data_IF_198037581406
#
_entry.id   IF_198037581406
#
_cell.length_a   1.000
_cell.length_b   1.000
_cell.length_c   1.000
_cell.angle_alpha   90.00
_cell.angle_beta   90.00
_cell.angle_gamma   90.00
#
_symmetry.space_group_name_H-M   'P 1'
#
loop_
_entity.id
_entity.type
_entity.pdbx_description
1 polymer ?
#
# COMPACT_ATOMS: atom_id res chain seq x y z
N UNK A 1 -48.94 -64.08 -32.81
CA UNK A 1 -47.51 -63.99 -32.34
C UNK A 1 -46.96 -62.72 -32.62
N UNK A 2 -47.26 -62.28 -31.34
CA UNK A 2 -46.69 -60.75 -31.15
C UNK A 2 -45.18 -60.77 -30.66
N UNK A 3 -43.96 -60.58 -31.37
CA UNK A 3 -42.56 -60.51 -30.67
C UNK A 3 -42.03 -58.50 -30.26
N UNK A 4 -42.21 -58.86 -29.35
CA UNK A 4 -42.13 -57.28 -29.02
C UNK A 4 -40.46 -57.46 -28.57
N UNK A 5 -39.61 -56.63 -29.15
CA UNK A 5 -38.90 -56.32 -29.62
C UNK A 5 -38.16 -54.82 -28.02
N UNK A 6 -37.87 -55.46 -27.25
CA UNK A 6 -37.38 -54.66 -26.17
C UNK A 6 -36.31 -53.72 -26.47
N UNK A 7 -36.68 -52.22 -26.38
CA UNK A 7 -35.60 -51.98 -27.02
C UNK A 7 -34.92 -51.01 -25.58
N UNK A 8 -33.59 -51.57 -25.96
CA UNK A 8 -32.85 -50.91 -24.69
C UNK A 8 -31.69 -49.76 -24.82
N UNK A 9 -32.67 -48.47 -24.04
CA UNK A 9 -32.49 -47.10 -23.95
C UNK A 9 -31.30 -47.24 -23.28
N UNK A 10 -30.46 -46.86 -23.85
CA UNK A 10 -28.91 -46.20 -22.96
C UNK A 10 -28.91 -45.14 -22.83
N UNK A 11 -29.51 -45.22 -21.65
CA UNK A 11 -29.00 -43.51 -20.86
C UNK A 11 -27.46 -43.27 -20.49
N UNK A 12 -27.02 -43.05 -21.78
CA UNK A 12 -25.46 -41.88 -21.16
C UNK A 12 -25.66 -41.23 -20.34
N UNK A 13 -25.90 -41.71 -19.40
CA UNK A 13 -25.49 -40.16 -17.77
C UNK A 13 -24.21 -39.50 -18.24
N UNK A 14 -23.85 -39.31 -19.04
CA UNK A 14 -23.13 -37.50 -19.39
C UNK A 14 -22.72 -37.19 -18.20
N UNK A 15 -21.78 -37.87 -17.25
CA UNK A 15 -21.81 -37.21 -15.74
C UNK A 15 -20.52 -35.89 -16.18
N UNK A 16 -21.07 -35.18 -16.25
CA UNK A 16 -20.42 -33.37 -16.81
C UNK A 16 -19.64 -33.54 -15.15
N UNK A 17 -18.73 -33.80 -15.35
CA UNK A 17 -17.32 -33.30 -14.01
C UNK A 17 -17.46 -32.21 -14.09
N UNK A 18 -17.99 -31.36 -13.84
CA UNK A 18 -17.82 -30.12 -13.61
C UNK A 18 -16.58 -30.26 -13.06
N UNK A 19 -15.22 -29.77 -13.40
CA UNK A 19 -14.21 -29.50 -12.76
C UNK A 19 -14.54 -27.96 -12.01
N UNK A 20 -14.95 -27.78 -10.83
CA UNK A 20 -15.24 -26.71 -9.92
C UNK A 20 -13.62 -26.36 -9.70
N UNK A 21 -13.36 -25.57 -10.42
CA UNK A 21 -11.83 -24.53 -10.56
C UNK A 21 -12.19 -24.01 -9.29
N UNK A 22 -11.37 -24.38 -8.13
CA UNK A 22 -11.42 -23.82 -7.03
C UNK A 22 -11.52 -22.18 -7.35
N UNK A 23 -13.06 -21.51 -6.43
CA UNK A 23 -13.54 -20.11 -7.13
C UNK A 23 -12.37 -19.29 -6.69
N UNK A 24 -11.71 -18.68 -7.07
CA UNK A 24 -10.44 -17.72 -7.19
C UNK A 24 -11.03 -16.62 -6.72
N UNK A 25 -10.71 -16.61 -5.55
CA UNK A 25 -11.21 -15.02 -4.47
C UNK A 25 -10.69 -13.72 -5.35
N UNK A 26 -10.85 -13.61 -6.48
CA UNK A 26 -11.14 -11.96 -6.41
C UNK A 26 -10.94 -10.87 -5.78
N UNK A 27 -10.30 -9.91 -5.46
CA UNK A 27 -10.73 -8.58 -4.41
C UNK A 27 -10.48 -7.86 -6.13
N UNK A 28 -12.23 -7.15 -6.92
CA UNK A 28 -12.49 -6.30 -7.95
C UNK A 28 -12.40 -5.24 -7.20
N UNK A 29 -11.76 -3.95 -7.74
CA UNK A 29 -11.82 -2.20 -7.37
C UNK A 29 -11.78 -1.41 -8.24
N UNK A 30 -12.90 -1.34 -8.91
CA UNK A 30 -13.03 0.10 -9.32
C UNK A 30 -12.60 0.82 -8.41
N UNK A 31 -11.83 2.29 -9.84
CA UNK A 31 -11.44 2.82 -9.64
C UNK A 31 -10.02 3.13 -8.73
N UNK A 32 -9.53 1.64 -8.34
CA UNK A 32 -8.41 1.65 -7.58
C UNK A 32 -6.89 1.60 -8.67
N UNK A 33 -6.11 2.70 -8.63
CA UNK A 33 -5.01 2.80 -9.61
C UNK A 33 -3.95 1.46 -9.26
N UNK A 34 -3.35 0.79 -10.33
CA UNK A 34 -2.79 0.07 -10.15
C UNK A 34 -1.33 0.12 -9.15
N UNK A 35 -0.58 0.95 -8.90
CA UNK A 35 0.19 1.30 -8.15
C UNK A 35 0.21 1.41 -6.51
N UNK A 36 -1.67 2.24 -6.51
CA UNK A 36 -2.04 1.90 -5.24
C UNK A 36 -2.35 0.80 -4.73
N UNK A 37 -2.79 -0.30 -5.83
CA UNK A 37 -3.41 -1.59 -5.42
C UNK A 37 -2.09 -2.69 -4.90
N UNK A 38 -0.70 -2.41 -5.65
CA UNK A 38 0.05 -2.95 -5.17
C UNK A 38 0.68 -2.31 -3.75
N UNK A 39 1.16 -1.59 -3.83
CA UNK A 39 1.01 -0.58 -2.27
C UNK A 39 0.06 -1.27 -0.72
N UNK A 40 -1.28 -0.85 -1.31
CA UNK A 40 -2.22 -1.94 -0.81
C UNK A 40 -2.16 -3.11 -0.32
N UNK A 41 -1.88 -3.76 -0.91
CA UNK A 41 -1.27 -5.70 -1.07
C UNK A 41 -0.30 -5.88 -0.13
N UNK A 42 0.72 -5.15 -0.51
CA UNK A 42 1.83 -5.26 0.22
C UNK A 42 1.85 -4.89 2.02
N UNK A 43 1.22 -4.07 2.21
CA UNK A 43 0.74 -3.62 3.32
C UNK A 43 -0.17 -4.44 4.04
N UNK A 44 -1.27 -5.36 3.41
CA UNK A 44 -1.76 -6.40 3.33
C UNK A 44 -1.36 -7.35 3.87
N UNK A 45 -0.52 -7.73 3.06
CA UNK A 45 1.00 -8.91 3.68
C UNK A 45 1.23 -8.70 4.97
N UNK A 46 1.63 -7.63 5.52
CA UNK A 46 2.51 -7.63 6.23
C UNK A 46 1.78 -7.27 7.68
N UNK A 47 0.39 -6.42 7.29
CA UNK A 47 -0.56 -6.40 8.53
C UNK A 47 -0.95 -8.01 9.04
N UNK A 48 -0.98 -9.23 7.96
CA UNK A 48 -0.94 -10.35 8.41
C UNK A 48 0.32 -11.21 8.52
N UNK A 49 1.53 -10.37 8.82
CA UNK A 49 2.48 -10.84 9.18
C UNK A 49 3.49 -11.70 8.64
N UNK A 50 3.19 -11.77 7.07
CA UNK A 50 3.57 -12.16 6.28
C UNK A 50 5.10 -11.37 5.95
N UNK A 51 6.50 -11.87 5.92
CA UNK A 51 7.48 -11.03 5.18
C UNK A 51 7.74 -10.53 3.69
N UNK A 52 7.74 -9.19 3.50
CA UNK A 52 7.40 -9.95 1.96
C UNK A 52 9.09 -9.80 1.48
N UNK A 53 8.97 -10.92 0.46
CA UNK A 53 10.25 -11.28 -0.85
C UNK A 53 9.71 -10.71 -1.87
N UNK A 54 8.91 -10.91 -2.29
CA UNK A 54 8.29 -10.50 -4.29
C UNK A 54 7.70 -9.79 -4.56
N UNK A 55 8.30 -8.72 -4.81
CA UNK A 55 7.55 -7.50 -5.39
C UNK A 55 7.68 -7.34 -7.19
N UNK A 56 6.58 -8.00 -7.94
CA UNK A 56 6.62 -7.19 -9.58
C UNK A 56 5.39 -6.02 -9.86
N UNK A 57 6.03 -5.09 -10.22
CA UNK A 57 5.28 -3.87 -10.77
C UNK A 57 3.96 -4.63 -11.53
N UNK A 58 2.64 -3.83 -11.35
CA UNK A 58 1.81 -3.87 -12.32
C UNK A 58 1.69 -2.98 -13.37
N UNK A 59 1.23 -3.46 -14.63
CA UNK A 59 1.44 -2.54 -15.70
C UNK A 59 -0.21 -3.06 -16.01
N UNK A 60 -0.53 -2.08 -17.26
CA UNK A 60 -2.03 -2.46 -18.28
C UNK A 60 -1.59 -3.65 -19.07
N UNK A 61 0.21 -3.77 -19.49
CA UNK A 61 0.13 -4.78 -20.27
C UNK A 61 0.52 -6.03 -19.44
N UNK A 62 1.10 -6.60 -18.23
CA UNK A 62 1.93 -7.53 -17.21
C UNK A 62 0.95 -7.13 -15.92
N UNK A 63 0.39 -8.36 -15.58
CA UNK A 63 -0.08 -8.59 -14.15
C UNK A 63 1.52 -8.48 -13.46
N UNK A 64 1.26 -7.36 -12.35
CA UNK A 64 1.97 -7.48 -11.24
C UNK A 64 2.33 -8.51 -10.08
N UNK A 65 2.81 -8.74 -9.20
CA UNK A 65 2.66 -9.88 -7.92
C UNK A 65 3.56 -9.37 -6.66
N UNK A 66 2.75 -9.57 -5.24
CA UNK A 66 3.11 -9.11 -4.22
C UNK A 66 3.26 -10.43 -3.53
N UNK A 67 4.62 -10.87 -3.07
CA UNK A 67 4.49 -12.20 -2.03
C UNK A 67 5.50 -12.27 -1.45
N UNK A 68 4.91 -13.43 -0.01
CA UNK A 68 5.46 -13.11 0.99
C UNK A 68 5.93 -14.68 1.87
N UNK A 69 6.59 -14.88 2.86
CA UNK A 69 6.36 -16.08 3.61
C UNK A 69 5.96 -15.20 5.08
N UNK A 70 5.31 -16.25 5.90
CA UNK A 70 4.80 -16.11 7.38
C UNK A 70 5.37 -17.80 7.90
N UNK A 71 6.02 -17.53 9.00
CA UNK A 71 6.24 -18.82 9.79
C UNK A 71 5.08 -18.36 11.22
N UNK A 72 4.41 -19.66 10.70
CA UNK A 72 3.31 -19.83 12.07
C UNK A 72 3.54 -20.75 13.05
N UNK A 73 2.67 -20.58 14.72
CA UNK A 73 3.28 -21.34 15.34
C UNK A 73 3.82 -22.55 15.72
N UNK A 74 3.24 -23.47 14.69
CA UNK A 74 3.62 -24.30 14.67
C UNK A 74 5.20 -24.42 14.07
N UNK A 75 5.86 -23.80 13.65
CA UNK A 75 7.12 -23.59 12.84
C UNK A 75 6.88 -23.98 11.39
N UNK A 76 5.91 -24.28 10.87
CA UNK A 76 6.20 -24.36 9.09
C UNK A 76 5.56 -22.89 8.73
N UNK A 77 6.88 -22.97 7.01
CA UNK A 77 6.61 -21.68 6.72
C UNK A 77 5.81 -21.94 5.66
N UNK A 78 4.77 -20.67 5.67
CA UNK A 78 2.88 -20.75 4.60
C UNK A 78 3.58 -19.26 4.02
N UNK A 79 3.85 -19.24 2.55
CA UNK A 79 3.58 -18.79 1.25
C UNK A 79 2.41 -18.15 1.25
N UNK A 80 2.41 -16.85 0.88
CA UNK A 80 1.03 -16.32 0.51
C UNK A 80 1.61 -15.16 -0.89
N UNK A 81 1.11 -15.15 -2.04
CA UNK A 81 1.36 -14.67 -2.66
C UNK A 81 -0.12 -13.67 -3.76
N UNK A 82 0.03 -12.58 -4.12
CA UNK A 82 -1.20 -11.69 -4.52
C UNK A 82 -0.60 -10.97 -6.36
N UNK A 83 -1.56 -11.85 -6.96
CA UNK A 83 -1.57 -11.70 -8.37
C UNK A 83 -2.29 -10.03 -9.04
N UNK A 84 -1.96 -9.06 -9.34
CA UNK A 84 -2.66 -8.08 -9.37
C UNK A 84 -2.71 -7.85 -11.37
N UNK A 85 -3.99 -7.83 -11.23
CA UNK A 85 -4.24 -7.25 -13.03
C UNK A 85 -4.90 -5.86 -12.94
N UNK A 86 -4.02 -5.15 -14.04
CA UNK A 86 -5.03 -3.40 -14.39
C UNK A 86 -5.56 -3.76 -15.13
N UNK A 87 -6.91 -3.36 -15.16
CA UNK A 87 -7.99 -2.98 -16.26
C UNK A 87 -8.07 -1.23 -16.15
N UNK A 88 -8.48 -0.96 -17.56
CA UNK A 88 -9.39 0.38 -17.54
C UNK A 88 -10.45 0.39 -16.25
N UNK A 89 -10.86 -0.10 -15.63
CA UNK A 89 -12.06 -0.21 -14.87
C UNK A 89 -11.01 0.19 -13.34
N UNK A 90 -9.96 -0.48 -12.95
CA UNK A 90 -9.24 -0.12 -11.72
C UNK A 90 -8.15 -1.73 -11.53
N UNK A 91 -8.28 -1.89 -10.44
CA UNK A 91 -7.20 -3.08 -10.29
C UNK A 91 -7.77 -4.49 -9.65
N UNK A 92 -7.70 -5.81 -10.42
CA UNK A 92 -7.87 -7.28 -9.57
C UNK A 92 -7.33 -7.69 -9.01
N UNK A 93 -7.55 -8.16 -7.64
CA UNK A 93 -6.32 -8.56 -6.92
C UNK A 93 -6.61 -10.08 -6.83
N UNK A 94 -5.86 -11.00 -7.07
CA UNK A 94 -6.06 -12.45 -7.04
C UNK A 94 -5.18 -12.93 -5.66
N UNK A 95 -5.59 -13.36 -4.62
CA UNK A 95 -4.73 -14.13 -3.84
C UNK A 95 -4.66 -15.34 -3.89
N UNK A 96 -3.13 -15.66 -4.38
CA UNK A 96 -2.70 -17.49 -4.57
C UNK A 96 -2.11 -18.01 -3.27
N UNK A 97 -2.56 -19.09 -2.63
CA UNK A 97 -1.44 -19.87 -1.78
C UNK A 97 -1.11 -20.60 -2.22
N UNK A 98 0.36 -20.82 -2.12
CA UNK A 98 1.57 -21.87 -2.75
C UNK A 98 1.43 -23.17 -2.42
N UNK A 99 0.57 -24.12 -2.08
CA UNK A 99 0.13 -25.46 -1.65
C UNK A 99 -1.40 -25.97 -2.15
N UNK A 100 -0.95 -27.09 -2.55
CA UNK A 100 -1.83 -27.67 -3.47
C UNK A 100 -3.31 -28.14 -2.56
N UNK A 101 -3.24 -27.41 -1.13
CA UNK A 101 -4.45 -28.17 -0.30
C UNK A 101 -5.27 -27.05 -0.24
N UNK A 102 -6.64 -27.80 0.32
CA UNK A 102 -8.01 -27.00 0.58
C UNK A 102 -8.37 -25.73 1.50
N UNK A 103 -7.02 -25.80 2.52
CA UNK A 103 -6.93 -24.85 3.79
C UNK A 103 -6.45 -23.55 3.30
N UNK A 104 -6.42 -23.21 2.06
CA UNK A 104 -6.07 -21.99 1.04
C UNK A 104 -7.47 -21.16 1.09
N UNK A 105 -8.33 -21.02 1.42
CA UNK A 105 -9.44 -20.19 2.15
C UNK A 105 -9.04 -19.09 3.23
N UNK A 106 -8.16 -19.94 3.99
CA UNK A 106 -7.94 -19.05 5.33
C UNK A 106 -7.44 -17.46 4.62
N UNK A 107 -6.22 -17.69 4.11
CA UNK A 107 -5.47 -16.74 3.19
C UNK A 107 -6.14 -15.59 2.29
N UNK A 108 -7.12 -16.38 1.70
CA UNK A 108 -7.84 -15.71 0.50
C UNK A 108 -8.57 -15.00 1.11
N UNK A 109 -9.23 -15.01 2.64
CA UNK A 109 -10.56 -14.39 2.81
C UNK A 109 -9.80 -13.01 3.96
N UNK A 110 -8.67 -13.82 5.02
CA UNK A 110 -8.17 -13.07 5.23
C UNK A 110 -7.36 -11.37 4.58
N UNK A 111 -7.13 -11.91 3.36
CA UNK A 111 -6.31 -10.87 2.70
C UNK A 111 -7.16 -10.07 2.29
N UNK A 112 -8.46 -10.64 1.65
CA UNK A 112 -9.95 -9.76 1.50
C UNK A 112 -10.18 -9.05 2.02
N UNK A 113 -10.54 -9.10 3.76
CA UNK A 113 -10.95 -8.83 4.89
C UNK A 113 -10.05 -7.43 5.30
N UNK A 114 -8.14 -7.55 5.24
CA UNK A 114 -7.55 -6.74 5.60
C UNK A 114 -7.34 -5.79 4.66
N UNK A 115 -7.57 -6.13 3.52
CA UNK A 115 -7.42 -5.62 2.20
C UNK A 115 -9.16 -4.82 2.24
N UNK A 116 -9.80 -4.56 2.26
CA UNK A 116 -11.04 -4.03 2.54
C UNK A 116 -10.84 -3.31 3.39
N UNK A 117 -10.88 -3.40 4.47
CA UNK A 117 -10.21 -2.65 5.64
C UNK A 117 -9.28 -1.41 5.32
N UNK A 118 -8.42 -2.07 4.58
CA UNK A 118 -7.44 -1.39 4.28
C UNK A 118 -7.25 0.29 3.22
N UNK A 119 -8.12 -0.61 2.30
CA UNK A 119 -8.43 0.37 1.23
C UNK A 119 -9.57 1.40 1.35
N UNK A 120 -10.55 0.76 2.11
CA UNK A 120 -12.00 1.80 3.09
C UNK A 120 -11.45 2.58 4.20
N UNK A 121 -10.18 2.89 4.32
CA UNK A 121 -10.03 3.40 5.42
C UNK A 121 -9.72 4.91 4.99
N UNK A 122 -10.75 5.79 4.74
CA UNK A 122 -10.47 6.77 4.25
C UNK A 122 -9.54 7.85 4.95
N UNK A 123 -9.04 7.54 6.36
CA UNK A 123 -7.95 8.04 7.13
C UNK A 123 -7.10 7.82 6.74
N UNK A 124 -6.38 7.05 5.62
CA UNK A 124 -5.15 6.88 4.59
C UNK A 124 -5.37 8.50 3.81
N UNK A 125 -6.12 8.73 4.13
CA UNK A 125 -7.09 10.49 3.55
C UNK A 125 -7.53 11.00 4.18
N UNK A 126 -7.10 11.00 5.30
CA UNK A 126 -7.28 12.90 6.29
C UNK A 126 -8.14 12.39 7.24
N UNK A 127 -7.64 13.07 8.27
CA UNK A 127 -8.67 13.45 9.71
C UNK A 127 -8.56 14.78 9.34
N UNK A 128 -8.43 15.45 8.40
CA UNK A 128 -9.04 16.59 7.95
C UNK A 128 -10.19 17.43 7.16
N UNK A 129 -10.85 16.18 6.69
CA UNK A 129 -12.23 16.24 5.96
C UNK A 129 -12.72 17.82 6.11
N UNK A 130 -12.85 17.98 7.27
CA UNK A 130 -13.65 19.29 7.73
C UNK A 130 -12.77 20.77 6.73
N UNK A 131 -11.77 20.85 6.36
CA UNK A 131 -11.26 21.92 6.22
C UNK A 131 -10.83 21.77 5.15
N UNK A 132 -10.72 20.65 4.13
CA UNK A 132 -10.79 20.63 2.68
C UNK A 132 -8.99 20.68 2.83
N UNK A 133 -8.09 20.11 3.56
CA UNK A 133 -7.34 19.87 3.68
C UNK A 133 -6.46 18.49 3.73
N UNK A 134 -6.06 17.69 3.25
CA UNK A 134 -5.49 16.45 3.27
C UNK A 134 -4.33 15.99 3.41
N UNK A 135 -3.26 15.49 4.24
CA UNK A 135 -2.06 15.19 4.57
C UNK A 135 -1.95 13.67 4.78
N UNK A 136 -1.36 12.94 4.05
CA UNK A 136 -0.86 11.74 4.21
C UNK A 136 0.83 11.27 4.16
N UNK A 137 0.81 10.62 4.90
CA UNK A 137 2.26 10.93 6.00
C UNK A 137 2.36 9.00 5.72
N UNK A 138 3.49 9.11 4.87
CA UNK A 138 3.79 7.82 4.41
C UNK A 138 5.32 6.75 4.74
N UNK A 139 5.68 6.03 5.38
CA UNK A 139 6.63 5.67 5.76
C UNK A 139 7.04 4.43 4.47
N UNK A 140 8.29 4.81 3.50
CA UNK A 140 8.60 3.76 2.33
C UNK A 140 9.52 2.63 3.08
N UNK A 141 9.07 1.37 3.35
CA UNK A 141 10.20 0.11 3.31
C UNK A 141 10.66 0.38 1.82
N UNK A 142 11.67 -0.69 2.01
CA UNK A 142 12.32 -1.29 0.76
C UNK A 142 11.67 -1.53 -0.29
N UNK A 143 10.61 -1.98 -0.27
CA UNK A 143 9.59 -2.53 -1.48
C UNK A 143 9.05 -1.23 -1.56
N UNK A 144 8.39 -0.59 -1.04
CA UNK A 144 7.49 0.85 -1.33
C UNK A 144 8.36 1.66 -2.43
N UNK A 145 9.77 1.76 -1.44
CA UNK A 145 10.52 2.98 -1.83
C UNK A 145 10.91 2.44 -3.37
N UNK A 146 11.08 1.16 -3.38
CA UNK A 146 11.56 0.50 -5.21
C UNK A 146 10.26 0.95 -6.06
N UNK A 147 8.65 0.78 -5.54
CA UNK A 147 7.48 1.27 -6.34
C UNK A 147 7.57 2.95 -6.86
N UNK A 148 8.01 3.70 -5.59
CA UNK A 148 7.47 4.89 -5.69
C UNK A 148 8.66 5.59 -6.38
N UNK A 149 10.11 4.97 -6.51
CA UNK A 149 11.19 5.96 -6.24
C UNK A 149 12.12 5.08 -7.25
N UNK A 150 12.08 3.61 -7.65
CA UNK A 150 12.31 2.77 -8.65
C UNK A 150 13.82 2.79 -7.68
N UNK A 151 13.66 2.65 -6.49
CA UNK A 151 15.35 2.09 -6.14
C UNK A 151 14.95 2.08 -4.37
N UNK A 152 15.98 1.89 -3.59
CA UNK A 152 15.77 2.09 -2.44
C UNK A 152 16.64 3.13 -2.28
N UNK A 153 15.58 4.53 -1.55
CA UNK A 153 16.27 5.52 -1.72
C UNK A 153 17.20 6.23 0.13
N UNK A 154 17.43 5.16 0.66
CA UNK A 154 18.04 5.55 2.09
C UNK A 154 19.73 4.33 2.04
N UNK A 155 20.39 4.51 2.86
CA UNK A 155 20.99 3.80 3.34
C UNK A 155 21.13 3.12 5.21
N UNK A 156 21.17 2.10 5.60
CA UNK A 156 21.00 1.63 6.54
C UNK A 156 19.55 1.18 6.96
N UNK A 157 19.03 1.50 8.48
CA UNK A 157 17.85 1.39 8.27
C UNK A 157 17.08 2.82 8.74
N UNK A 158 17.96 4.05 8.29
CA UNK A 158 17.11 5.23 7.99
C UNK A 158 15.68 5.47 6.82
N UNK A 159 14.68 5.57 7.43
CA UNK A 159 13.25 5.94 6.93
C UNK A 159 12.86 6.79 6.07
N UNK A 160 12.67 6.65 4.62
CA UNK A 160 12.25 7.34 3.57
C UNK A 160 10.63 7.87 3.87
N UNK A 161 10.12 9.13 4.11
CA UNK A 161 8.93 8.82 4.21
C UNK A 161 7.98 10.19 2.91
N UNK A 162 7.55 9.15 2.58
CA UNK A 162 6.30 10.57 1.83
C UNK A 162 5.51 10.98 2.07
N UNK A 163 4.90 12.56 1.89
CA UNK A 163 4.28 13.30 2.28
C UNK A 163 3.42 14.14 1.38
N UNK A 164 2.35 13.73 1.07
CA UNK A 164 1.17 14.43 0.50
C UNK A 164 0.43 15.03 0.87
N UNK A 165 0.24 16.66 0.41
CA UNK A 165 -0.67 17.18 0.82
C UNK A 165 -1.63 17.60 -0.50
N UNK A 166 -3.06 17.76 -0.24
CA UNK A 166 -3.73 17.77 -1.21
C UNK A 166 -4.62 19.27 -0.25
N UNK A 167 -4.55 20.35 -1.40
CA UNK A 167 -5.21 21.62 -0.93
C UNK A 167 -6.56 21.66 -1.40
N UNK A 168 -7.93 21.27 -0.86
CA UNK A 168 -8.80 21.33 -1.44
C UNK A 168 -9.68 22.70 -1.08
N UNK A 169 -8.76 23.48 -0.33
CA UNK A 169 -9.37 24.80 0.12
C UNK A 169 -9.07 26.02 -1.09
N UNK A 170 -9.87 27.08 -0.90
CA UNK A 170 -9.48 28.35 -1.18
C UNK A 170 -8.23 29.38 -1.27
N UNK A 171 -7.86 28.46 -0.21
CA UNK A 171 -6.83 29.47 0.76
C UNK A 171 -5.36 28.77 0.77
N UNK A 172 -4.25 29.60 0.56
CA UNK A 172 -2.56 29.15 0.39
C UNK A 172 -2.50 28.32 1.69
N UNK A 173 -1.75 27.27 1.46
CA UNK A 173 -1.77 26.78 3.29
C UNK A 173 -0.14 26.66 3.80
N UNK A 174 0.86 26.56 4.11
CA UNK A 174 1.96 26.09 4.08
C UNK A 174 2.39 24.68 5.62
N UNK A 175 2.95 24.00 4.78
CA UNK A 175 3.71 22.62 5.37
C UNK A 175 5.32 22.65 5.63
N UNK A 176 5.51 23.13 6.89
CA UNK A 176 7.00 23.04 7.05
C UNK A 176 7.91 21.92 7.58
N UNK A 177 8.35 21.05 6.51
CA UNK A 177 8.50 19.79 6.87
C UNK A 177 9.61 19.46 7.94
N UNK A 178 10.43 20.64 8.33
CA UNK A 178 11.21 20.60 9.12
C UNK A 178 10.31 20.52 10.65
N UNK A 179 9.34 20.97 10.73
CA UNK A 179 8.60 20.57 12.07
C UNK A 179 7.34 19.45 11.81
N UNK A 180 7.42 18.78 10.77
CA UNK A 180 6.85 17.41 10.90
C UNK A 180 7.40 16.20 11.90
N UNK A 181 6.96 15.67 12.75
CA UNK A 181 7.85 15.24 13.62
C UNK A 181 7.07 13.47 13.17
N UNK A 182 7.51 12.58 13.33
CA UNK A 182 7.04 11.20 13.50
C UNK A 182 7.42 10.48 15.10
N UNK A 183 6.00 9.99 15.94
CA UNK A 183 6.13 9.12 16.90
C UNK A 183 6.29 7.68 16.76
N UNK A 184 7.16 7.25 17.37
CA UNK A 184 7.42 5.60 17.16
C UNK A 184 6.86 4.79 18.34
N UNK A 185 6.34 3.61 18.28
CA UNK A 185 5.89 2.97 19.16
C UNK A 185 6.50 3.08 20.74
N UNK A 186 7.24 3.71 20.90
CA UNK A 186 7.32 3.48 22.12
C UNK A 186 6.85 5.10 22.63
N UNK A 187 6.41 6.18 22.08
CA UNK A 187 5.85 7.24 22.12
C UNK A 187 6.63 8.77 21.88
N UNK A 188 8.48 8.33 21.32
CA UNK A 188 9.21 8.81 21.25
C UNK A 188 9.14 9.95 19.96
N UNK A 189 9.29 11.31 19.81
CA UNK A 189 9.00 11.86 19.13
C UNK A 189 10.63 12.20 18.07
N UNK A 190 10.55 12.24 16.96
CA UNK A 190 11.61 11.80 15.91
C UNK A 190 11.41 13.26 14.97
N UNK A 191 12.70 14.08 14.59
CA UNK A 191 12.73 14.99 13.66
C UNK A 191 13.14 14.25 12.65
N UNK A 192 12.86 14.98 11.45
CA UNK A 192 13.73 14.75 10.12
C UNK A 192 14.57 14.67 10.18
N UNK A 193 15.59 13.96 9.36
CA UNK A 193 16.92 14.05 9.60
C UNK A 193 17.52 15.46 8.57
N UNK A 194 18.84 16.39 8.52
CA UNK A 194 19.21 17.52 7.98
C UNK A 194 20.43 17.59 7.76
N UNK A 195 21.04 17.94 6.82
CA UNK A 195 22.41 18.63 6.14
C UNK A 195 23.19 17.41 5.90
N UNK A 196 24.38 17.00 7.39
CA UNK A 196 25.08 15.77 6.97
C UNK A 196 24.38 14.55 6.97
N UNK A 197 23.59 14.60 8.22
CA UNK A 197 23.10 13.38 8.69
C UNK A 197 22.51 12.72 7.33
N UNK A 198 21.61 14.19 7.01
CA UNK A 198 20.26 13.53 5.33
C UNK A 198 21.40 13.10 4.69
N UNK A 199 22.46 13.74 4.37
CA UNK A 199 23.32 13.61 3.05
C UNK A 199 24.03 11.71 3.42
N UNK A 200 24.50 11.58 4.44
CA UNK A 200 24.66 9.97 5.21
C UNK A 200 23.75 8.92 4.92
N UNK A 201 22.07 9.57 5.14
CA UNK A 201 21.19 8.56 4.85
C UNK A 201 21.13 8.30 3.57
N UNK A 202 21.28 9.09 2.39
CA UNK A 202 20.64 9.04 1.64
C UNK A 202 21.45 8.05 0.75
N UNK A 203 20.90 6.78 -0.05
CA UNK A 203 21.87 6.44 -1.14
C UNK A 203 22.44 7.34 -2.32
N UNK A 204 23.73 6.26 -2.90
CA UNK A 204 23.81 7.24 -3.72
C UNK A 204 23.40 6.61 -5.26
N UNK A 205 22.19 6.75 -5.52
CA UNK A 205 21.76 6.19 -6.56
C UNK A 205 20.27 7.10 -7.16
N UNK A 206 20.05 6.77 -8.47
CA UNK A 206 18.34 7.71 -8.63
C UNK A 206 17.22 7.77 -7.70
N UNK A 207 16.96 6.83 -6.57
CA UNK A 207 16.41 6.82 -5.91
C UNK A 207 16.82 8.44 -4.23
N UNK A 208 17.65 7.41 -4.08
CA UNK A 208 18.25 8.70 -3.40
C UNK A 208 18.40 10.26 -4.31
N UNK A 209 18.71 10.25 -5.06
CA UNK A 209 18.62 11.75 -5.71
C UNK A 209 17.22 12.24 -6.43
N UNK A 210 16.33 11.64 -6.45
CA UNK A 210 15.01 11.79 -6.58
C UNK A 210 14.84 11.90 -4.91
N UNK A 211 14.82 11.58 -4.01
CA UNK A 211 14.37 12.58 -2.68
C UNK A 211 14.92 13.42 -2.30
N UNK A 212 16.31 13.43 -2.75
CA UNK A 212 17.11 14.59 -2.34
C UNK A 212 16.64 15.88 -2.81
N UNK A 213 15.92 15.62 -4.70
CA UNK A 213 15.59 16.71 -5.35
C UNK A 213 14.08 16.93 -4.73
N UNK A 214 13.43 16.18 -4.72
CA UNK A 214 12.13 16.82 -4.06
C UNK A 214 11.90 16.49 -2.16
N UNK A 215 13.03 16.73 -1.53
CA UNK A 215 12.45 16.82 -0.45
C UNK A 215 11.26 18.43 0.34
N UNK A 216 10.45 17.97 1.04
CA UNK A 216 9.38 18.10 1.17
C UNK A 216 9.75 19.49 1.80
N UNK A 217 9.93 20.88 1.45
CA UNK A 217 10.26 22.23 2.09
C UNK A 217 9.35 23.48 2.38
N UNK A 218 9.23 24.31 3.01
CA UNK A 218 8.70 25.40 3.50
C UNK A 218 7.78 26.24 2.34
N UNK A 219 7.82 25.41 0.95
CA UNK A 219 6.92 26.41 -0.16
C UNK A 219 5.68 26.41 0.28
N UNK A 220 4.99 27.63 -0.21
CA UNK A 220 3.20 27.68 0.16
C UNK A 220 2.67 26.21 -0.98
N UNK A 221 1.69 26.20 -1.11
CA UNK A 221 0.91 24.89 -1.40
C UNK A 221 -0.31 25.71 -1.85
N UNK A 222 -0.79 25.76 -3.05
CA UNK A 222 -2.00 26.68 -4.17
C UNK A 222 -3.16 26.39 -3.34
N UNK A 223 -4.33 26.86 -3.03
CA UNK A 223 -5.43 26.64 -3.80
C UNK A 223 -5.39 25.75 -4.70
N UNK A 224 -6.60 24.20 -4.32
CA UNK A 224 -6.73 23.25 -5.54
C UNK A 224 -5.28 22.27 -5.86
N UNK A 225 -3.78 22.76 -4.99
CA UNK A 225 -2.64 22.29 -5.56
C UNK A 225 -2.97 20.86 -4.57
N UNK A 226 -2.22 19.65 -5.26
CA UNK A 226 -1.63 18.67 -4.41
C UNK A 226 -0.62 18.60 -5.17
N UNK A 227 0.65 18.75 -3.27
CA UNK A 227 2.18 18.56 -3.56
C UNK A 227 2.41 17.35 -3.12
N UNK A 228 3.54 16.74 -3.59
CA UNK A 228 3.86 15.50 -2.89
C UNK A 228 5.42 16.13 -2.69
N UNK A 229 6.54 15.47 -1.58
CA UNK A 229 7.60 15.29 -1.22
C UNK A 229 7.93 14.55 -0.57
N UNK A 230 9.55 14.50 0.23
CA UNK A 230 9.77 13.49 0.97
C UNK A 230 10.99 13.83 2.08
N UNK A 231 10.95 13.02 3.04
CA UNK A 231 11.58 13.72 4.14
C UNK A 231 12.21 12.30 4.52
N UNK A 232 13.35 12.28 5.37
CA UNK A 232 13.83 11.47 5.55
C UNK A 232 14.42 11.11 7.44
N UNK A 233 14.07 10.16 8.06
CA UNK A 233 13.89 10.09 9.54
C UNK A 233 14.95 9.00 9.78
N UNK A 234 15.52 8.88 11.24
CA UNK A 234 16.36 7.99 11.69
C UNK A 234 15.56 6.59 11.45
N UNK A 235 16.17 5.33 12.23
CA UNK A 235 15.25 4.31 12.08
C UNK A 235 14.65 4.24 13.29
N UNK A 236 13.54 3.67 12.60
CA UNK A 236 12.08 3.07 13.65
C UNK A 236 10.51 2.95 13.02
N UNK A 237 10.41 2.12 14.07
CA UNK A 237 8.50 1.95 13.71
C UNK A 237 7.92 3.29 13.52
N UNK A 238 7.48 4.08 13.06
CA UNK A 238 6.46 4.98 12.95
C UNK A 238 5.22 4.97 13.22
N UNK A 239 4.07 5.45 14.20
CA UNK A 239 2.82 5.22 14.03
C UNK A 239 1.97 6.15 13.88
N UNK A 240 2.47 7.35 14.27
CA UNK A 240 1.65 8.52 14.13
C UNK A 240 2.90 9.71 13.62
N UNK A 241 2.23 11.06 13.04
CA UNK A 241 2.88 12.04 12.33
C UNK A 241 2.26 13.38 13.03
N UNK A 242 3.21 14.18 13.42
CA UNK A 242 2.40 15.24 14.30
C UNK A 242 3.11 16.28 13.10
N UNK A 243 1.72 17.09 12.79
CA UNK A 243 1.86 17.54 11.60
C UNK A 243 0.95 19.55 12.40
N UNK A 244 2.45 20.06 11.26
CA UNK A 244 1.83 21.76 11.53
C UNK A 244 1.30 22.57 10.14
N UNK A 245 -0.05 22.77 9.88
CA UNK A 245 0.23 23.59 9.03
C UNK A 245 -0.86 25.00 9.19
N UNK A 246 0.25 25.82 8.26
CA UNK A 246 -0.38 27.56 8.62
C UNK A 246 -1.03 27.92 7.19
N UNK A 247 -1.70 28.75 7.60
CA UNK A 247 -2.92 29.75 6.68
C UNK A 247 -1.50 30.62 6.13
N UNK A 248 -1.14 30.93 5.28
CA UNK A 248 0.04 31.78 4.55
C UNK A 248 -0.63 33.21 4.41
N UNK A 249 -1.99 33.70 4.75
CA UNK A 249 -2.42 34.85 4.90
C UNK A 249 -2.96 35.47 6.02
N UNK A 250 -3.37 34.39 6.93
CA UNK A 250 -3.74 34.85 8.30
C UNK A 250 -2.54 34.55 9.18
N UNK A 251 -1.34 33.72 8.80
CA UNK A 251 -0.59 33.65 9.50
C UNK A 251 -0.88 32.53 10.75
N UNK A 252 -2.12 31.91 10.94
CA UNK A 252 -2.69 31.12 11.77
C UNK A 252 -2.19 29.60 11.37
N UNK A 253 -1.89 28.88 12.66
CA UNK A 253 -1.11 27.43 12.34
C UNK A 253 -2.12 26.40 13.02
N UNK A 254 -2.32 25.48 12.56
CA UNK A 254 -3.50 24.57 13.35
C UNK A 254 -2.60 23.44 13.21
N UNK A 255 -2.48 22.86 13.81
CA UNK A 255 -1.77 21.14 14.56
C UNK A 255 -2.61 19.81 14.67
N UNK A 256 -2.18 18.91 14.14
CA UNK A 256 -2.84 17.51 13.78
C UNK A 256 -2.01 16.27 14.39
N UNK A 257 -2.60 15.47 14.45
CA UNK A 257 -2.12 14.01 14.10
C UNK A 257 -2.19 13.30 13.47
N UNK A 258 -1.31 12.49 12.42
CA UNK A 258 -1.58 12.10 11.47
C UNK A 258 -1.44 10.11 11.57
N UNK A 259 -2.06 9.33 11.24
CA UNK A 259 -1.60 8.07 11.05
C UNK A 259 -0.24 8.01 10.00
N UNK A 260 1.08 7.60 10.60
CA UNK A 260 2.03 6.82 9.33
C UNK A 260 1.80 6.21 8.89
N UNK A 261 1.70 5.72 7.71
CA UNK A 261 1.24 4.27 6.91
C UNK A 261 2.72 3.40 6.50
#
# INVERSE_FOLDING_TARGET
MYQTGMRWVWLLSVLVLGCLAPAQYAVERPGLPCDRAARVAHRTLVTLGYTVTELVEPSVQRAGAVGGTKTGADGKTQKGRVIIRCTAQGAVLQPVEDGLVPESYEFSRAFGYSFKSLVQRPDVETPWKSTGLQVLVQALDSVESRLDLGGVATVGDAVAVRITVRNDTDRKVRLDGSRLSLVDAQGESREPLAGPALSAALATNAAGDKVRSEIFGPRPIAARETRIGYLVYPPGRYREARVSIEDVETEEADGFVAPVE
#
